data_IF_916997351802
#
_entry.id   IF_916997351802
#
_cell.length_a   1.000
_cell.length_b   1.000
_cell.length_c   1.000
_cell.angle_alpha   90.00
_cell.angle_beta   90.00
_cell.angle_gamma   90.00
#
_symmetry.space_group_name_H-M   'P 1'
#
loop_
_entity.id
_entity.type
_entity.pdbx_description
1 polymer ?
#
# COMPACT_ATOMS: atom_id res chain seq x y z
N UNK A 1 -15.70 -26.51 16.57
CA UNK A 1 -16.18 -24.90 16.57
C UNK A 1 -15.34 -24.49 16.04
N UNK A 2 -13.93 -24.42 16.37
CA UNK A 2 -12.87 -23.20 16.28
C UNK A 2 -12.99 -23.43 14.21
N UNK A 3 -13.01 -24.23 13.26
CA UNK A 3 -12.73 -24.33 12.42
C UNK A 3 -13.72 -23.80 11.42
N UNK A 4 -14.80 -23.41 11.58
CA UNK A 4 -16.58 -22.58 11.39
C UNK A 4 -16.01 -21.45 11.44
N UNK A 5 -15.89 -20.45 12.65
CA UNK A 5 -15.25 -19.14 12.91
C UNK A 5 -14.53 -18.55 12.07
N UNK A 6 -13.17 -19.95 12.15
CA UNK A 6 -12.47 -19.05 11.14
C UNK A 6 -12.22 -19.60 9.64
N UNK A 7 -12.95 -20.21 9.18
CA UNK A 7 -13.93 -19.83 7.58
C UNK A 7 -14.49 -19.18 7.41
N UNK A 8 -15.45 -18.49 8.30
CA UNK A 8 -16.42 -17.48 8.41
C UNK A 8 -15.36 -16.04 8.47
N UNK A 9 -14.22 -15.91 9.32
CA UNK A 9 -13.61 -14.78 9.25
C UNK A 9 -12.73 -14.83 7.78
N UNK A 10 -12.48 -15.69 7.02
CA UNK A 10 -11.31 -16.27 6.00
C UNK A 10 -12.37 -15.08 5.09
N UNK A 11 -13.48 -15.60 4.81
CA UNK A 11 -14.52 -15.47 3.55
C UNK A 11 -14.92 -13.77 3.66
N UNK A 12 -15.12 -13.32 5.15
CA UNK A 12 -15.38 -11.79 5.65
C UNK A 12 -14.31 -10.90 4.96
N UNK A 13 -12.80 -11.12 5.28
CA UNK A 13 -11.61 -10.74 4.76
C UNK A 13 -11.45 -10.88 3.33
N UNK A 14 -12.04 -12.15 2.87
CA UNK A 14 -12.04 -12.20 1.36
C UNK A 14 -12.42 -11.60 0.51
N UNK A 15 -13.91 -11.13 0.94
CA UNK A 15 -14.93 -10.55 0.56
C UNK A 15 -14.46 -8.30 0.60
N UNK A 16 -13.76 -8.55 1.67
CA UNK A 16 -13.70 -7.00 2.09
C UNK A 16 -12.32 -6.39 1.34
N UNK A 17 -11.10 -7.74 1.10
CA UNK A 17 -10.17 -7.34 0.41
C UNK A 17 -10.45 -7.04 -1.24
N UNK A 18 -11.14 -7.94 -1.81
CA UNK A 18 -11.98 -8.37 -3.43
C UNK A 18 -11.79 -6.86 -3.44
N UNK A 19 -13.30 -6.12 -2.49
CA UNK A 19 -13.84 -4.87 -2.80
C UNK A 19 -12.82 -3.49 -2.73
N UNK A 20 -11.65 -3.99 -1.95
CA UNK A 20 -10.45 -3.10 -1.57
C UNK A 20 -9.86 -2.47 -2.57
N UNK A 21 -8.94 -3.96 -3.62
CA UNK A 21 -8.50 -4.18 -4.87
C UNK A 21 -9.47 -3.81 -6.26
N UNK A 22 -10.19 -3.98 -6.00
CA UNK A 22 -11.16 -3.16 -7.36
C UNK A 22 -11.12 -1.79 -6.60
N UNK A 23 -11.24 -1.01 -5.92
CA UNK A 23 -11.34 0.42 -5.58
C UNK A 23 -10.03 0.76 -6.18
N UNK A 24 -8.93 0.12 -5.57
CA UNK A 24 -7.73 0.44 -6.24
C UNK A 24 -7.53 0.74 -7.50
N UNK A 25 -7.93 -1.00 -8.19
CA UNK A 25 -8.01 -1.05 -9.73
C UNK A 25 -8.67 0.44 -10.15
N UNK A 26 -10.28 0.88 -9.66
CA UNK A 26 -10.64 1.83 -10.29
C UNK A 26 -9.70 3.36 -10.30
N UNK A 27 -9.61 3.38 -9.04
CA UNK A 27 -9.00 4.70 -8.63
C UNK A 27 -7.79 5.14 -9.60
N UNK A 28 -7.10 3.83 -9.89
CA UNK A 28 -5.60 3.74 -10.44
C UNK A 28 -6.17 4.65 -11.89
N UNK A 29 -6.94 3.84 -12.58
CA UNK A 29 -7.29 3.96 -14.00
C UNK A 29 -8.27 5.04 -14.34
N UNK A 30 -8.76 5.79 -13.28
CA UNK A 30 -9.54 6.94 -13.29
C UNK A 30 -8.55 8.10 -13.91
N UNK A 31 -9.48 8.45 -15.55
CA UNK A 31 -8.84 9.38 -16.39
C UNK A 31 -8.26 10.68 -15.92
N UNK A 32 -9.46 10.93 -15.52
CA UNK A 32 -9.09 12.60 -14.94
C UNK A 32 -8.56 12.74 -13.34
N UNK A 33 -7.62 11.65 -12.90
CA UNK A 33 -7.23 11.26 -11.77
C UNK A 33 -7.15 12.55 -10.67
N UNK A 34 -8.18 12.47 -9.83
CA UNK A 34 -8.98 13.70 -9.12
C UNK A 34 -7.74 14.11 -8.72
N UNK A 35 -7.31 15.36 -9.05
CA UNK A 35 -5.73 16.58 -8.20
C UNK A 35 -6.15 16.81 -6.61
N UNK A 36 -6.20 15.36 -6.14
CA UNK A 36 -6.05 15.31 -4.63
C UNK A 36 -5.08 16.14 -4.20
N UNK A 37 -5.03 17.22 -3.24
CA UNK A 37 -4.18 18.06 -2.72
C UNK A 37 -2.76 17.41 -2.18
N UNK A 38 -1.80 17.39 -2.13
CA UNK A 38 -0.95 16.55 -0.96
C UNK A 38 -0.97 16.45 0.03
N UNK A 39 -1.00 15.27 0.81
CA UNK A 39 -1.60 15.22 2.28
C UNK A 39 -0.68 15.70 3.41
N UNK A 40 -1.43 16.99 4.02
CA UNK A 40 -0.12 17.05 4.93
C UNK A 40 -0.62 17.04 6.46
N UNK A 41 0.15 16.94 7.37
CA UNK A 41 -0.28 16.56 8.70
C UNK A 41 -1.19 17.53 9.27
N UNK A 42 -1.76 17.44 9.89
CA UNK A 42 -3.10 18.17 10.78
C UNK A 42 -2.22 18.86 11.86
N UNK A 43 -2.24 20.12 11.96
CA UNK A 43 -1.76 20.93 13.10
C UNK A 43 -1.79 20.26 14.10
N UNK A 44 -2.62 19.57 14.81
CA UNK A 44 -2.61 18.83 15.90
C UNK A 44 -1.19 17.86 16.23
N UNK A 45 -0.91 17.55 15.12
CA UNK A 45 -0.03 16.40 15.41
C UNK A 45 1.08 16.82 14.95
N UNK A 46 2.13 16.68 16.16
CA UNK A 46 3.26 16.40 16.03
C UNK A 46 4.21 15.30 15.68
N UNK A 47 5.78 15.52 15.29
CA UNK A 47 5.78 14.27 14.77
C UNK A 47 7.60 14.95 14.80
N UNK A 48 8.43 13.73 14.70
CA UNK A 48 9.67 13.66 15.41
C UNK A 48 10.38 12.98 14.03
N UNK A 49 11.56 13.43 13.39
CA UNK A 49 12.60 12.72 12.15
C UNK A 49 13.56 12.46 12.27
N UNK A 50 13.93 11.17 12.74
CA UNK A 50 15.43 10.36 13.62
C UNK A 50 16.03 9.81 11.85
N UNK A 51 17.32 10.85 11.21
CA UNK A 51 18.05 9.96 10.51
C UNK A 51 19.19 8.64 10.57
N UNK A 52 19.23 7.64 9.60
CA UNK A 52 20.38 6.71 10.89
C UNK A 52 19.43 5.06 10.51
N UNK A 53 20.34 4.35 11.49
CA UNK A 53 20.36 3.04 11.49
C UNK A 53 18.50 2.80 11.96
N UNK A 54 17.82 1.54 11.19
CA UNK A 54 16.78 0.95 11.65
C UNK A 54 16.70 0.32 12.77
N UNK A 55 17.05 1.26 14.04
CA UNK A 55 17.36 0.59 15.83
C UNK A 55 15.91 -0.67 15.86
N UNK A 56 14.51 -0.39 14.81
CA UNK A 56 13.79 -1.24 15.45
C UNK A 56 13.20 -1.87 14.17
N UNK A 57 14.25 -2.63 13.55
CA UNK A 57 13.78 -3.53 12.29
C UNK A 57 15.13 -4.29 13.04
N UNK A 58 15.22 -5.85 13.36
CA UNK A 58 16.01 -6.86 13.60
C UNK A 58 16.65 -7.01 12.41
N UNK A 59 17.97 -7.30 12.82
CA UNK A 59 18.81 -7.57 11.82
C UNK A 59 18.45 -8.76 10.90
N UNK A 60 18.06 -10.02 11.02
CA UNK A 60 17.26 -11.00 10.29
C UNK A 60 16.42 -10.39 9.54
N UNK A 61 15.59 -9.38 10.01
CA UNK A 61 14.48 -8.72 8.83
C UNK A 61 14.99 -8.08 7.86
N UNK A 62 16.23 -7.33 8.91
CA UNK A 62 16.91 -6.57 7.14
C UNK A 62 17.55 -7.30 6.25
N UNK A 63 18.27 -8.18 6.63
CA UNK A 63 18.81 -9.14 6.19
C UNK A 63 17.54 -9.95 4.99
N UNK A 64 16.24 -9.58 5.16
CA UNK A 64 15.22 -10.20 4.59
C UNK A 64 14.73 -9.44 3.38
N UNK A 65 15.03 -8.04 3.82
CA UNK A 65 14.34 -6.94 3.44
C UNK A 65 15.71 -6.87 2.03
N UNK A 66 16.66 -6.95 2.54
CA UNK A 66 18.46 -6.57 1.36
C UNK A 66 17.72 -7.92 0.14
N UNK A 67 17.59 -8.39 0.83
CA UNK A 67 17.53 -10.29 -0.03
C UNK A 67 16.43 -10.19 -0.73
N UNK A 68 15.51 -9.39 -0.60
CA UNK A 68 14.45 -9.12 -1.74
C UNK A 68 14.42 -7.49 -2.56
N UNK A 69 16.02 -7.46 -2.82
CA UNK A 69 16.41 -6.75 -3.66
C UNK A 69 16.16 -4.75 -3.13
N UNK A 70 15.68 -4.36 -1.71
CA UNK A 70 15.19 -3.16 -1.43
C UNK A 70 16.44 -2.83 -0.89
N UNK A 71 16.72 -1.97 -0.20
CA UNK A 71 17.71 -0.75 0.67
C UNK A 71 18.01 -1.23 1.92
N UNK A 72 18.88 -1.57 2.40
CA UNK A 72 19.13 -2.10 3.98
C UNK A 72 19.34 -0.95 4.57
N UNK A 73 19.53 0.48 4.21
CA UNK A 73 20.30 1.90 4.72
C UNK A 73 19.46 2.95 3.92
N UNK A 74 19.86 3.94 4.43
CA UNK A 74 19.13 5.05 3.55
C UNK A 74 17.77 5.31 3.80
N UNK A 75 17.27 4.91 5.19
CA UNK A 75 15.82 5.31 5.63
C UNK A 75 16.08 6.50 6.79
N UNK A 76 14.83 7.40 6.98
CA UNK A 76 14.51 8.00 7.59
C UNK A 76 13.26 7.65 8.91
N UNK A 77 13.43 7.61 9.73
CA UNK A 77 12.19 6.93 10.64
C UNK A 77 11.54 8.27 11.46
N UNK A 78 10.03 8.44 10.48
CA UNK A 78 9.18 9.26 11.19
C UNK A 78 8.21 9.06 12.13
N UNK A 79 8.43 9.42 13.17
CA UNK A 79 7.66 9.55 14.27
C UNK A 79 6.26 10.22 14.28
N UNK A 80 4.99 9.87 15.16
CA UNK A 80 4.14 10.62 14.97
C UNK A 80 3.70 10.61 16.77
N UNK A 81 3.73 11.73 17.58
CA UNK A 81 3.54 11.63 18.92
C UNK A 81 1.95 11.45 19.07
N UNK A 82 2.00 10.72 19.96
CA UNK A 82 0.85 9.85 20.58
C UNK A 82 0.56 10.01 22.28
N UNK A 83 0.05 9.62 23.02
CA UNK A 83 -0.18 9.98 24.41
C UNK A 83 0.80 9.61 25.19
N UNK A 84 1.90 10.40 25.53
CA UNK A 84 2.97 9.33 26.02
C UNK A 84 3.87 8.87 25.27
N UNK A 85 3.48 8.13 24.57
CA UNK A 85 4.54 7.15 23.31
C UNK A 85 4.15 7.51 22.12
N UNK A 86 5.15 7.52 20.99
CA UNK A 86 4.82 7.32 19.58
C UNK A 86 3.38 7.06 19.12
N UNK A 87 2.46 7.18 18.67
CA UNK A 87 1.35 6.58 17.90
C UNK A 87 1.95 5.50 16.40
N UNK A 88 2.39 6.31 15.73
CA UNK A 88 3.26 5.75 14.57
C UNK A 88 4.65 5.99 14.51
N UNK A 89 5.34 4.79 14.00
CA UNK A 89 6.40 4.98 13.31
C UNK A 89 6.98 3.94 12.85
N UNK A 90 7.54 4.53 11.46
CA UNK A 90 7.76 4.32 10.16
C UNK A 90 9.24 4.70 9.24
N UNK A 91 9.60 3.39 8.62
CA UNK A 91 10.89 4.09 7.93
C UNK A 91 10.27 4.22 6.92
N UNK A 92 11.43 5.30 5.97
CA UNK A 92 10.90 5.67 4.44
C UNK A 92 12.25 5.72 3.54
N UNK A 93 12.44 5.46 2.72
CA UNK A 93 13.36 5.16 2.15
C UNK A 93 13.91 7.00 1.65
N UNK A 94 15.03 7.26 1.39
CA UNK A 94 15.08 8.49 1.02
C UNK A 94 14.75 8.42 -0.50
N UNK A 95 14.83 7.72 -1.35
CA UNK A 95 14.78 7.54 -2.90
C UNK A 95 13.04 7.32 -3.10
N UNK A 96 12.63 6.64 -1.93
CA UNK A 96 10.93 6.35 -2.26
C UNK A 96 10.95 4.98 -2.37
N UNK A 97 11.72 4.43 -2.74
CA UNK A 97 10.85 3.28 -3.07
C UNK A 97 10.50 1.76 -1.93
N UNK A 98 10.61 2.22 -0.49
CA UNK A 98 10.63 1.20 0.26
C UNK A 98 9.75 2.31 1.62
N UNK A 99 8.87 1.51 2.10
CA UNK A 99 8.45 1.73 3.43
C UNK A 99 8.26 0.60 4.24
N UNK A 100 8.96 1.09 5.67
CA UNK A 100 9.16 0.19 6.60
C UNK A 100 7.93 0.54 7.48
N UNK A 101 6.58 -0.18 7.53
CA UNK A 101 5.69 -0.02 8.97
C UNK A 101 6.07 -0.71 10.27
N UNK A 102 6.73 -0.20 11.09
CA UNK A 102 7.23 -0.71 12.38
C UNK A 102 6.12 -1.02 13.59
N UNK A 103 5.85 0.14 13.95
CA UNK A 103 4.61 0.54 14.94
C UNK A 103 3.51 1.17 14.68
N UNK A 104 2.08 0.77 14.76
CA UNK A 104 0.93 1.90 13.87
C UNK A 104 -0.29 1.48 14.88
N UNK A 105 -0.12 1.84 16.08
CA UNK A 105 -1.28 1.95 17.09
C UNK A 105 -2.21 2.71 17.35
N UNK A 106 -3.38 2.48 16.71
CA UNK A 106 -4.53 3.87 16.52
C UNK A 106 -4.54 3.99 17.80
N UNK A 107 -4.90 2.93 18.96
CA UNK A 107 -5.18 3.45 20.23
C UNK A 107 -3.84 4.35 20.95
N UNK A 108 -2.86 4.60 20.56
CA UNK A 108 -1.52 5.54 21.09
C UNK A 108 -1.65 6.02 20.39
N UNK A 109 -2.54 6.56 19.54
CA UNK A 109 -3.17 7.87 19.21
C UNK A 109 -3.74 8.74 20.14
N UNK A 110 -3.09 10.41 20.37
CA UNK A 110 -3.55 11.32 21.21
C UNK A 110 -4.88 11.63 20.93
N UNK A 111 -5.39 11.53 19.77
CA UNK A 111 -6.85 12.29 19.18
C UNK A 111 -8.01 10.66 18.96
N UNK A 112 -7.07 9.35 19.29
CA UNK A 112 -7.92 8.21 19.65
C UNK A 112 -9.90 8.22 19.57
N UNK A 113 -10.01 7.85 18.76
CA UNK A 113 -11.54 8.37 19.21
C UNK A 113 -12.30 9.47 19.04
N UNK A 114 -11.59 10.65 19.04
CA UNK A 114 -12.25 11.81 18.84
C UNK A 114 -12.13 12.66 17.30
N UNK A 115 -12.52 12.94 16.79
CA UNK A 115 -13.58 13.66 15.74
C UNK A 115 -11.82 14.22 14.99
N UNK A 116 -11.06 15.04 15.94
CA UNK A 116 -9.81 15.15 15.17
C UNK A 116 -8.86 13.86 14.63
N UNK A 117 -8.71 13.26 15.05
CA UNK A 117 -7.96 11.97 14.76
C UNK A 117 -8.03 11.83 12.99
N UNK A 118 -6.48 11.92 12.29
CA UNK A 118 -6.29 11.72 11.38
C UNK A 118 -6.66 10.48 10.54
N UNK A 119 -6.69 10.07 10.09
CA UNK A 119 -6.88 8.56 9.43
C UNK A 119 -5.59 8.18 8.68
N UNK A 120 -4.98 6.88 9.26
CA UNK A 120 -3.85 6.11 8.96
C UNK A 120 -3.70 6.34 7.53
N UNK A 121 -4.47 6.21 6.63
CA UNK A 121 -4.28 6.74 5.21
C UNK A 121 -3.24 8.12 4.99
N UNK A 122 -4.37 8.95 5.64
CA UNK A 122 -3.82 10.68 5.34
C UNK A 122 -2.25 10.50 6.44
N UNK A 123 -2.16 9.93 7.63
CA UNK A 123 -0.79 10.45 8.05
C UNK A 123 -0.18 9.47 7.48
N UNK A 124 0.20 8.32 6.87
CA UNK A 124 1.11 7.67 6.38
C UNK A 124 1.36 8.59 5.03
N UNK A 125 0.29 8.71 4.65
CA UNK A 125 0.45 9.61 2.90
C UNK A 125 1.54 11.32 3.19
N UNK A 126 0.91 11.64 4.31
CA UNK A 126 1.43 12.90 4.89
C UNK A 126 3.20 12.29 5.25
N UNK A 127 3.06 11.66 6.01
CA UNK A 127 4.90 11.44 6.44
C UNK A 127 5.93 11.11 5.06
N UNK A 128 5.22 10.29 4.13
CA UNK A 128 5.51 10.09 2.92
C UNK A 128 6.39 11.06 2.03
N UNK A 129 5.26 12.39 1.85
CA UNK A 129 5.57 13.48 1.10
C UNK A 129 6.09 14.27 2.26
N UNK A 130 6.17 14.11 3.55
CA UNK A 130 7.13 15.28 4.21
C UNK A 130 9.32 14.60 4.19
N UNK A 131 8.78 12.87 4.02
CA UNK A 131 10.15 12.20 3.67
C UNK A 131 10.84 12.78 2.38
N UNK A 132 9.81 12.78 0.83
CA UNK A 132 10.69 13.29 0.07
C UNK A 132 11.07 14.73 -0.01
N UNK A 133 10.21 15.23 0.69
CA UNK A 133 10.64 17.08 0.60
C UNK A 133 11.95 17.16 1.32
N UNK A 134 12.14 16.31 2.15
CA UNK A 134 13.48 16.34 2.94
C UNK A 134 14.52 16.00 2.65
N UNK A 135 14.39 14.33 1.52
CA UNK A 135 15.71 13.69 1.42
C UNK A 135 15.75 14.63 -0.24
N UNK A 136 14.86 14.87 -1.53
CA UNK A 136 14.61 15.07 -2.41
C UNK A 136 14.15 13.82 -3.25
N UNK A 137 13.57 12.61 -2.78
CA UNK A 137 12.96 11.84 -2.91
C UNK A 137 12.06 11.52 -4.12
N UNK A 138 11.50 10.61 -4.54
CA UNK A 138 10.23 10.79 -5.45
C UNK A 138 9.75 9.27 -4.70
N UNK A 139 8.26 9.52 -4.36
CA UNK A 139 7.40 8.36 -3.82
C UNK A 139 6.81 7.55 -4.98
N UNK A 140 6.39 7.97 -5.88
CA UNK A 140 6.54 8.11 -7.34
C UNK A 140 6.77 6.43 -7.56
N UNK A 141 8.13 6.36 -7.21
CA UNK A 141 9.02 5.11 -7.63
C UNK A 141 8.99 3.84 -6.18
N UNK A 142 7.58 4.18 -5.21
CA UNK A 142 7.41 3.51 -4.10
C UNK A 142 7.02 1.65 -4.91
N UNK A 143 8.22 0.92 -4.27
CA UNK A 143 8.23 -0.43 -5.10
C UNK A 143 8.08 -1.56 -4.24
N UNK A 144 7.73 -1.35 -2.48
CA UNK A 144 7.23 -1.98 -1.71
C UNK A 144 6.77 -1.31 -0.14
N UNK A 145 5.85 -1.89 0.21
CA UNK A 145 5.34 -1.69 1.76
C UNK A 145 5.45 -2.75 2.89
N UNK A 146 6.41 -2.70 3.52
CA UNK A 146 6.42 -3.78 4.36
C UNK A 146 5.39 -3.32 5.79
N UNK A 147 5.58 -4.70 6.61
CA UNK A 147 4.74 -4.04 7.90
C UNK A 147 5.18 -5.87 8.51
N UNK A 148 6.43 -4.69 9.28
CA UNK A 148 7.02 -5.33 10.38
C UNK A 148 6.01 -5.67 11.77
N UNK A 149 6.69 -6.78 12.22
CA UNK A 149 6.22 -7.39 13.82
C UNK A 149 4.51 -6.96 13.69
N UNK A 150 3.75 -8.12 13.13
CA UNK A 150 2.56 -8.45 12.98
C UNK A 150 2.30 -8.73 14.77
N UNK A 151 1.20 -7.80 15.43
CA UNK A 151 0.61 -8.23 16.52
C UNK A 151 -0.89 -8.51 16.32
N UNK A 152 -1.42 -8.48 15.23
CA UNK A 152 -2.70 -8.12 15.25
C UNK A 152 -3.43 -9.37 14.73
N UNK A 153 -3.76 -10.31 15.70
CA UNK A 153 -5.28 -11.76 15.59
C UNK A 153 -5.37 -11.68 14.49
N UNK A 154 -5.89 -11.16 14.03
CA UNK A 154 -6.94 -11.23 12.76
C UNK A 154 -5.65 -11.63 11.75
N UNK A 155 -4.91 -10.53 11.24
CA UNK A 155 -3.51 -10.59 10.29
C UNK A 155 -3.13 -11.87 10.40
N UNK A 156 -2.76 -12.29 11.76
CA UNK A 156 -1.61 -13.45 12.34
C UNK A 156 -2.66 -14.79 11.62
N UNK A 157 -3.64 -14.43 11.85
CA UNK A 157 -4.85 -16.28 11.73
C UNK A 157 -4.46 -16.13 10.36
N UNK A 158 -4.53 -15.18 9.39
CA UNK A 158 -4.84 -15.54 7.94
C UNK A 158 -3.55 -16.08 7.92
N UNK A 159 -2.06 -15.52 8.15
CA UNK A 159 -1.22 -15.87 8.45
C UNK A 159 -0.71 -17.28 8.34
N UNK A 160 -1.05 -17.63 9.61
CA UNK A 160 -0.99 -19.20 9.87
C UNK A 160 -1.59 -19.72 8.94
N UNK A 161 -2.69 -19.81 8.57
CA UNK A 161 -4.02 -20.21 7.38
C UNK A 161 -2.89 -20.65 6.40
N UNK A 162 -2.85 -19.71 5.72
CA UNK A 162 -1.86 -19.63 4.53
C UNK A 162 -0.52 -20.65 4.74
N UNK A 163 0.32 -20.25 5.69
CA UNK A 163 1.55 -20.93 5.99
C UNK A 163 1.22 -22.51 5.69
N UNK A 164 0.40 -22.83 7.22
CA UNK A 164 -0.26 -24.54 7.00
C UNK A 164 -0.63 -25.21 5.73
N UNK A 165 -1.27 -24.44 4.56
CA UNK A 165 -1.37 -24.58 3.48
C UNK A 165 -0.78 -25.14 2.62
N UNK A 166 0.88 -24.84 2.90
CA UNK A 166 1.59 -24.67 1.89
C UNK A 166 2.97 -25.87 2.91
N UNK A 167 2.62 -25.66 4.08
CA UNK A 167 3.80 -26.67 4.88
C UNK A 167 3.55 -28.35 4.20
N UNK A 168 1.99 -28.32 3.83
CA UNK A 168 1.52 -29.53 3.18
C UNK A 168 1.66 -30.01 2.03
N UNK A 169 2.39 -28.77 0.82
CA UNK A 169 2.58 -29.10 -0.69
C UNK A 169 4.32 -28.74 -1.08
N UNK A 170 4.95 -28.20 0.23
CA UNK A 170 6.33 -28.05 -0.30
C UNK A 170 7.40 -27.40 0.77
N UNK A 171 7.99 -28.10 1.51
CA UNK A 171 9.26 -27.35 2.22
C UNK A 171 10.54 -28.07 2.16
N UNK A 172 11.01 -27.42 1.03
CA UNK A 172 12.07 -27.83 0.73
C UNK A 172 13.24 -26.84 1.12
N UNK A 173 13.94 -26.83 1.92
CA UNK A 173 15.52 -26.43 1.88
C UNK A 173 16.18 -25.26 2.22
N UNK A 174 15.28 -24.30 2.21
CA UNK A 174 16.23 -22.90 2.65
C UNK A 174 15.49 -22.42 4.14
N UNK A 175 16.30 -22.25 4.90
CA UNK A 175 16.37 -21.00 6.45
C UNK A 175 15.66 -20.41 6.11
N UNK A 176 14.81 -20.24 5.13
CA UNK A 176 13.55 -18.85 5.22
C UNK A 176 12.45 -19.25 5.20
N UNK A 177 11.21 -19.38 5.66
CA UNK A 177 10.20 -20.01 5.87
C UNK A 177 8.92 -18.60 5.31
N UNK A 178 9.24 -18.50 4.19
CA UNK A 178 8.40 -17.52 3.81
C UNK A 178 7.15 -17.82 2.16
N UNK A 179 6.40 -17.27 2.34
CA UNK A 179 4.98 -17.87 2.06
C UNK A 179 4.40 -16.68 0.50
N UNK A 180 4.34 -16.62 -0.84
CA UNK A 180 3.62 -16.02 -1.43
C UNK A 180 2.60 -15.93 -2.21
N UNK A 181 1.70 -15.20 -1.87
CA UNK A 181 0.07 -15.11 -2.71
C UNK A 181 0.29 -13.53 -3.87
N UNK A 182 -0.95 -14.10 -4.31
CA UNK A 182 -0.86 -12.92 -5.64
C UNK A 182 -2.66 -13.17 -5.90
N UNK A 183 -3.03 -11.91 -6.83
CA UNK A 183 -4.74 -11.76 -7.05
C UNK A 183 -5.28 -13.05 -7.75
N UNK A 184 -4.58 -14.02 -8.11
CA UNK A 184 -5.03 -15.11 -8.14
C UNK A 184 -5.48 -16.38 -7.19
N UNK A 185 -5.14 -15.78 -6.42
CA UNK A 185 -5.01 -16.40 -4.76
C UNK A 185 -6.22 -16.14 -3.64
N UNK A 186 -6.88 -16.52 -3.54
CA UNK A 186 -8.23 -16.46 -2.64
C UNK A 186 -7.56 -15.40 -1.00
N UNK A 187 -6.36 -16.35 -0.59
CA UNK A 187 -5.70 -15.83 0.79
C UNK A 187 -5.00 -14.95 0.24
N UNK A 188 -4.67 -14.08 -0.86
CA UNK A 188 -4.17 -12.72 -0.94
C UNK A 188 -5.18 -12.12 -0.69
N UNK A 189 -6.73 -12.19 -1.20
CA UNK A 189 -7.79 -11.03 -0.67
C UNK A 189 -7.78 -11.34 0.67
N UNK A 190 -7.74 -12.62 1.37
CA UNK A 190 -8.10 -12.22 2.57
C UNK A 190 -7.11 -11.81 3.68
N UNK A 191 -5.67 -11.64 3.36
CA UNK A 191 -4.37 -10.64 3.88
C UNK A 191 -4.74 -9.37 3.38
N UNK A 192 -5.14 -9.17 2.31
CA UNK A 192 -5.83 -7.58 1.68
C UNK A 192 -6.55 -6.93 2.53
N UNK A 193 -7.87 -7.83 2.97
CA UNK A 193 -8.90 -7.62 4.17
C UNK A 193 -8.56 -7.51 5.88
N UNK A 194 -7.03 -7.43 6.04
CA UNK A 194 -6.69 -7.59 7.03
C UNK A 194 -6.59 -6.01 7.69
N UNK A 195 -6.44 -5.27 8.33
CA UNK A 195 -5.92 -4.08 8.95
C UNK A 195 -4.12 -3.56 8.07
N UNK A 196 -3.83 -4.86 8.18
CA UNK A 196 -2.24 -4.67 7.34
C UNK A 196 -2.09 -4.69 6.27
N UNK A 197 -3.31 -4.95 5.43
CA UNK A 197 -3.59 -4.86 4.22
C UNK A 197 -4.53 -3.68 3.57
N UNK A 198 -5.34 -3.88 4.33
CA UNK A 198 -6.49 -2.16 4.25
C UNK A 198 -5.85 -0.75 4.23
N UNK A 199 -4.94 -0.65 4.80
CA UNK A 199 -4.22 0.67 5.02
C UNK A 199 -3.50 0.67 3.85
N UNK A 200 -2.49 -0.23 3.20
CA UNK A 200 -1.95 -0.40 2.03
C UNK A 200 -2.84 0.17 0.94
N UNK A 201 -3.51 -0.56 0.28
CA UNK A 201 -4.90 -0.74 -0.53
C UNK A 201 -5.20 0.66 -0.52
N UNK A 202 -5.92 0.99 0.37
CA UNK A 202 -6.50 2.57 0.57
C UNK A 202 -5.88 3.29 0.30
N UNK A 203 -4.59 3.20 1.50
CA UNK A 203 -2.90 4.51 0.75
C UNK A 203 -3.54 4.72 -0.88
N UNK A 204 -2.71 3.88 -1.78
CA UNK A 204 -2.71 4.03 -2.74
C UNK A 204 -3.90 4.12 -3.41
N UNK A 205 -5.21 3.39 -3.08
CA UNK A 205 -6.72 4.21 -3.78
C UNK A 205 -6.64 5.56 -3.60
N UNK A 206 -6.61 5.88 -2.52
CA UNK A 206 -7.04 7.44 -2.11
C UNK A 206 -5.78 8.12 -2.87
N UNK A 207 -4.67 8.33 -3.19
CA UNK A 207 -3.34 8.83 -3.35
C UNK A 207 -2.72 8.42 -4.73
N UNK A 208 -3.26 7.66 -5.54
CA UNK A 208 -2.79 7.13 -7.19
C UNK A 208 -1.90 7.98 -7.40
N UNK A 209 -1.79 9.25 -8.01
CA UNK A 209 -0.89 10.03 -8.35
C UNK A 209 0.36 10.52 -7.65
N UNK A 210 0.11 9.96 -6.35
CA UNK A 210 1.33 10.50 -5.27
C UNK A 210 2.13 9.54 -5.74
N UNK A 211 1.54 8.34 -5.57
CA UNK A 211 2.51 7.10 -5.54
C UNK A 211 2.28 6.72 -6.94
N UNK A 212 2.55 7.01 -8.10
CA UNK A 212 2.80 6.70 -9.02
C UNK A 212 2.25 5.37 -9.67
N UNK A 213 1.09 5.60 -9.27
CA UNK A 213 -0.30 4.26 -9.92
C UNK A 213 0.12 3.28 -10.11
N UNK A 214 0.78 3.12 -8.74
CA UNK A 214 1.04 1.72 -8.26
C UNK A 214 -0.02 0.52 -7.91
N UNK A 215 -0.30 -0.55 -8.40
CA UNK A 215 -0.91 -1.38 -7.92
C UNK A 215 -0.27 -2.41 -7.10
N UNK A 216 -0.94 -3.50 -6.33
CA UNK A 216 -0.36 -4.60 -5.39
C UNK A 216 -0.56 -5.61 -6.68
N UNK A 217 0.81 -6.12 -6.59
CA UNK A 217 0.79 -7.46 -7.48
C UNK A 217 1.23 -8.81 -6.88
N UNK A 218 1.97 -8.22 -5.50
CA UNK A 218 1.74 -10.24 -4.84
C UNK A 218 2.12 -9.13 -2.99
N UNK A 219 1.93 -10.29 -2.32
CA UNK A 219 2.21 -10.27 -1.02
C UNK A 219 3.36 -11.15 -0.54
N UNK A 220 4.12 -11.41 0.06
CA UNK A 220 5.15 -12.15 0.39
C UNK A 220 5.19 -12.01 1.91
N UNK A 221 5.32 -13.35 2.34
CA UNK A 221 4.93 -13.24 4.26
C UNK A 221 5.89 -13.74 4.92
N UNK A 222 7.09 -13.51 5.65
CA UNK A 222 7.74 -14.25 6.55
C UNK A 222 7.76 -14.33 7.80
N UNK A 223 8.04 -15.38 8.32
CA UNK A 223 8.20 -16.18 9.72
C UNK A 223 9.33 -15.52 10.38
N UNK A 224 9.83 -14.60 11.10
CA UNK A 224 10.81 -13.41 11.52
C UNK A 224 10.90 -14.36 13.36
N UNK A 225 11.82 -14.40 13.47
CA UNK A 225 12.73 -15.01 14.80
C UNK A 225 11.48 -15.57 15.57
N UNK A 226 11.61 -17.00 16.00
CA UNK A 226 10.95 -17.83 17.15
C UNK A 226 12.02 -17.75 18.36
N UNK A 227 11.47 -16.25 19.33
CA UNK A 227 11.42 -17.01 20.80
C UNK A 227 10.48 -17.89 20.96
N UNK A 228 10.80 -18.98 21.82
CA UNK A 228 10.65 -20.03 22.45
C UNK A 228 8.72 -20.08 22.61
N UNK A 229 7.97 -19.10 22.65
CA UNK A 229 6.85 -18.62 23.16
C UNK A 229 5.95 -17.86 21.84
N UNK A 230 6.86 -17.03 20.63
CA UNK A 230 6.07 -16.51 19.70
C UNK A 230 6.84 -16.11 18.52
N UNK A 231 6.08 -16.91 17.55
CA UNK A 231 6.50 -16.22 16.54
C UNK A 231 6.00 -14.90 16.15
N UNK A 232 7.08 -14.06 15.07
CA UNK A 232 7.07 -13.07 14.50
C UNK A 232 6.45 -12.75 13.45
N UNK A 233 5.93 -12.04 12.52
CA UNK A 233 6.07 -11.98 11.21
C UNK A 233 5.72 -10.81 10.52
N UNK A 234 6.53 -11.05 9.13
CA UNK A 234 6.52 -9.76 8.08
C UNK A 234 5.69 -9.66 7.22
N UNK A 235 5.29 -8.56 6.53
CA UNK A 235 4.22 -8.93 4.79
C UNK A 235 5.17 -7.68 4.13
N UNK A 236 5.74 -8.20 3.10
CA UNK A 236 5.89 -7.47 2.12
C UNK A 236 5.08 -7.20 0.76
N UNK A 237 4.22 -6.75 1.06
CA UNK A 237 3.84 -5.59 -0.29
C UNK A 237 4.32 -5.26 -2.03
N UNK A 238 4.32 -5.97 -2.43
CA UNK A 238 5.10 -5.41 -3.59
C UNK A 238 4.09 -4.79 -4.71
N UNK A 239 4.66 -3.70 -5.06
CA UNK A 239 4.17 -2.65 -6.00
C UNK A 239 4.49 -2.70 -7.16
N UNK A 240 4.03 -2.57 -8.23
CA UNK A 240 4.03 -2.16 -9.39
C UNK A 240 3.06 -1.06 -10.10
N UNK A 241 3.88 -0.26 -11.13
CA UNK A 241 3.07 0.68 -12.29
C UNK A 241 2.20 0.34 -12.93
N UNK A 242 1.15 0.69 -12.76
CA UNK A 242 -0.16 0.17 -14.03
C UNK A 242 0.53 1.71 -14.75
N UNK A 243 0.55 1.25 -16.22
CA UNK A 243 0.76 2.78 -17.63
C UNK A 243 -0.45 2.94 -17.75
N UNK A 244 -0.58 3.90 -18.33
CA UNK A 244 -1.55 5.10 -18.60
C UNK A 244 -1.97 4.07 -19.24
N UNK A 245 -3.65 4.19 -19.52
CA UNK A 245 -4.31 4.21 -20.93
C UNK A 245 -3.84 5.11 -21.67
N UNK A 246 -2.65 4.76 -22.89
CA UNK A 246 -2.74 5.55 -23.67
C UNK A 246 -4.03 6.59 -24.17
N UNK A 247 -4.12 7.95 -24.10
CA UNK A 247 -4.74 8.95 -24.97
C UNK A 247 -5.13 8.46 -26.71
N UNK A 248 -6.37 7.80 -26.86
CA UNK A 248 -6.27 7.58 -27.77
C UNK A 248 -6.28 8.85 -28.36
N UNK A 249 -5.30 8.84 -29.64
CA UNK A 249 -5.38 10.25 -30.15
C UNK A 249 -6.72 10.32 -30.92
N UNK A 250 -7.28 11.78 -31.11
CA UNK A 250 -8.30 11.63 -31.76
C UNK A 250 -8.60 11.67 -33.00
N UNK A 251 -9.20 10.71 -34.04
CA UNK A 251 -8.79 10.36 -34.85
C UNK A 251 -9.06 11.81 -35.64
N UNK A 252 -8.30 11.70 -36.97
CA UNK A 252 -8.46 13.16 -37.30
C UNK A 252 -9.78 12.96 -38.18
N UNK A 253 -10.34 14.04 -38.28
CA UNK A 253 -11.80 14.20 -38.00
C UNK A 253 -12.22 13.66 -39.72
N UNK A 254 -12.25 12.58 -39.48
CA UNK A 254 -12.99 11.67 -40.80
C UNK A 254 -14.02 12.62 -41.90
N UNK A 255 -13.18 12.32 -43.35
CA UNK A 255 -14.63 13.09 -44.19
C UNK A 255 -15.82 13.32 -43.67
N UNK A 256 -16.52 14.96 -43.65
CA UNK A 256 -17.26 15.34 -43.31
C UNK A 256 -18.36 14.51 -44.03
N UNK A 257 -19.44 14.09 -43.61
CA UNK A 257 -20.73 13.17 -44.10
C UNK A 257 -21.28 13.93 -45.35
N UNK A 258 -21.92 13.58 -46.55
CA UNK A 258 -22.88 14.40 -46.66
C UNK A 258 -23.74 15.20 -46.53
N UNK A 259 -24.49 14.64 -45.50
CA UNK A 259 -25.36 15.42 -44.58
C UNK A 259 -24.54 16.83 -43.94
N UNK A 260 -23.08 16.85 -43.30
CA UNK A 260 -22.67 17.84 -42.88
C UNK A 260 -22.40 19.02 -44.42
N UNK A 261 -21.60 18.12 -45.55
CA UNK A 261 -21.20 19.00 -46.21
C UNK A 261 -22.54 19.97 -47.05
N UNK A 262 -24.11 19.05 -47.24
CA UNK A 262 -24.80 19.88 -47.80
C UNK A 262 -25.10 21.15 -46.41
N UNK A 263 -24.64 20.97 -45.06
CA UNK A 263 -25.35 22.01 -44.04
C UNK A 263 -24.12 23.27 -44.38
N UNK A 264 -23.18 22.71 -44.58
CA UNK A 264 -22.41 24.24 -44.46
C UNK A 264 -22.28 24.76 -45.93
N UNK A 265 -22.67 23.94 -47.44
CA UNK A 265 -22.76 25.06 -48.57
C UNK A 265 -24.28 26.10 -47.90
N UNK A 266 -25.04 25.77 -47.16
CA UNK A 266 -26.34 26.68 -46.81
C UNK A 266 -26.00 27.47 -46.38
N UNK A 267 -24.46 27.33 -45.33
CA UNK A 267 -24.09 28.75 -44.47
C UNK A 267 -23.13 29.57 -45.36
N UNK A 268 -22.70 28.97 -46.50
CA UNK A 268 -21.67 30.16 -47.26
C UNK A 268 -22.40 30.83 -48.00
N UNK A 269 -22.81 32.07 -47.53
CA UNK A 269 -23.57 33.58 -48.79
C UNK A 269 -22.86 33.08 -50.03
N UNK A 270 -23.58 32.81 -51.07
CA UNK A 270 -23.14 32.68 -52.22
C UNK A 270 -22.40 34.41 -52.86
N UNK A 271 -21.48 35.25 -52.85
CA UNK A 271 -21.45 36.89 -52.94
C UNK A 271 -21.53 37.05 -54.59
N UNK A 272 -21.90 36.80 -55.13
CA UNK A 272 -22.14 37.64 -56.67
C UNK A 272 -23.95 37.40 -57.03
#
# INVERSE_FOLDING_TARGET
MHTKKLAEMLERLRLTGSKLYRQLQVAINHPDGVSVSLPTLSDGYSHDIESGLQKYVSKPTLEIIEANGFPRNGYDLFQINGSGEYAYENYIHSDGKAILCVYNFAKSDRYYKKPQKMPWIQMMSACCVLAMKRSGGDIAKLEAVWRVGIVNTETRSVIEHMLRRETNQRFVETNQRSAEVSPSDDVFYSLLGTDNGRGVAGMLAKYPQVFGRKNITRARVYKTQETRQHASYCICWFLEEVPRPQAVSPSPPGPLSRKQKRWQKRKTPSGA
#
